data_IF_545944701770
#
_entry.id   IF_545944701770
#
_cell.length_a   1.000
_cell.length_b   1.000
_cell.length_c   1.000
_cell.angle_alpha   90.00
_cell.angle_beta   90.00
_cell.angle_gamma   90.00
#
_symmetry.space_group_name_H-M   'P 1'
#
loop_
_entity.id
_entity.type
_entity.pdbx_description
1 polymer ?
#
# COMPACT_ATOMS: atom_id res chain seq x y z
N UNK A 1 2.94 23.82 2.78
CA UNK A 1 3.92 23.12 2.11
C UNK A 1 3.87 21.69 2.10
N UNK A 2 4.17 21.10 3.22
CA UNK A 2 4.44 19.49 3.58
C UNK A 2 3.28 18.78 3.31
N UNK A 3 2.00 19.20 3.76
CA UNK A 3 0.43 18.71 3.42
C UNK A 3 0.37 18.28 2.21
N UNK A 4 0.86 19.51 1.55
CA UNK A 4 -0.09 19.53 -0.04
C UNK A 4 1.01 18.69 -0.70
N UNK A 5 2.67 19.02 -0.89
CA UNK A 5 3.39 17.88 -1.71
C UNK A 5 3.01 16.30 -1.20
N UNK A 6 2.94 16.06 -0.21
CA UNK A 6 2.23 14.62 0.22
C UNK A 6 1.12 14.19 -0.14
N UNK A 7 0.19 15.26 -0.25
CA UNK A 7 -1.41 14.54 -0.83
C UNK A 7 -0.90 14.30 -2.20
N UNK A 8 -0.07 15.20 -3.56
CA UNK A 8 0.01 15.22 -4.75
C UNK A 8 0.97 14.16 -4.68
N UNK A 9 1.79 13.27 -3.78
CA UNK A 9 3.12 12.63 -3.95
C UNK A 9 1.77 10.73 -3.95
N UNK A 10 1.01 10.89 -3.19
CA UNK A 10 -0.28 9.73 -2.74
C UNK A 10 -1.33 9.63 -3.95
N UNK A 11 -1.58 10.79 -4.84
CA UNK A 11 -2.85 11.22 -5.64
C UNK A 11 -2.08 10.48 -6.79
N UNK A 12 -0.80 10.32 -6.98
CA UNK A 12 -0.12 9.67 -8.15
C UNK A 12 -0.10 8.52 -7.76
N UNK A 13 0.89 8.19 -6.97
CA UNK A 13 1.33 6.42 -6.35
C UNK A 13 0.33 5.77 -6.37
N UNK A 14 -1.05 6.04 -5.50
CA UNK A 14 -1.50 4.88 -5.26
C UNK A 14 -2.66 4.28 -6.95
N UNK A 15 -2.67 5.21 -7.43
CA UNK A 15 -3.54 4.76 -8.78
C UNK A 15 -2.54 4.13 -9.42
N UNK A 16 -1.56 4.61 -9.40
CA UNK A 16 -0.46 3.86 -10.44
C UNK A 16 -0.03 2.82 -9.61
N UNK A 17 -0.11 2.27 -8.68
CA UNK A 17 0.31 0.68 -8.33
C UNK A 17 -1.18 0.27 -8.34
N UNK A 18 -2.48 0.76 -7.50
CA UNK A 18 -3.58 -0.28 -8.51
C UNK A 18 -3.73 -0.36 -10.22
N UNK A 19 -3.08 0.68 -11.04
CA UNK A 19 -2.85 -0.41 -12.69
C UNK A 19 -1.83 -1.25 -12.78
N UNK A 20 -0.51 -1.17 -11.72
CA UNK A 20 0.39 -2.44 -11.95
C UNK A 20 0.08 -3.76 -11.58
N UNK A 21 -1.03 -3.58 -10.35
CA UNK A 21 -1.55 -4.93 -10.07
C UNK A 21 -2.42 -5.43 -10.54
N UNK A 22 -3.45 -4.72 -11.37
CA UNK A 22 -4.53 -5.23 -12.49
C UNK A 22 -3.59 -5.18 -13.43
N UNK A 23 -2.41 -4.80 -14.08
CA UNK A 23 -1.93 -5.42 -15.63
C UNK A 23 -1.32 -6.77 -14.78
N UNK A 24 -0.78 -6.84 -13.86
CA UNK A 24 -0.55 -8.14 -13.43
C UNK A 24 -1.08 -9.30 -13.55
N UNK A 25 -2.32 -8.93 -12.75
CA UNK A 25 -3.30 -10.07 -12.45
C UNK A 25 -4.01 -10.69 -13.29
N UNK A 26 -4.17 -9.39 -14.11
CA UNK A 26 -4.81 -9.96 -15.18
C UNK A 26 -4.08 -10.13 -17.20
N UNK A 27 -2.61 -9.93 -16.54
CA UNK A 27 -2.04 -10.60 -17.34
C UNK A 27 -1.39 -9.52 -18.71
N UNK A 28 -1.94 -8.20 -18.99
CA UNK A 28 -1.89 -7.72 -19.82
C UNK A 28 -1.00 -6.93 -20.78
N UNK A 29 0.76 -7.69 -19.68
CA UNK A 29 1.59 -6.93 -20.23
C UNK A 29 1.53 -5.73 -21.27
N UNK A 30 0.64 -4.85 -20.09
CA UNK A 30 0.30 -3.53 -20.77
C UNK A 30 1.89 -2.54 -20.04
N UNK A 31 2.00 -1.31 -21.17
CA UNK A 31 2.68 -0.39 -20.85
C UNK A 31 2.10 0.69 -20.20
N UNK A 32 2.90 1.77 -19.61
CA UNK A 32 2.39 3.04 -18.74
C UNK A 32 1.87 3.64 -20.06
N UNK A 33 1.64 3.52 -20.75
CA UNK A 33 1.12 4.31 -22.33
C UNK A 33 -0.15 3.16 -22.86
N UNK A 34 -0.58 1.97 -22.62
CA UNK A 34 -1.52 1.24 -22.89
C UNK A 34 -2.57 1.97 -22.45
N UNK A 35 -4.09 1.88 -23.33
CA UNK A 35 -5.29 2.39 -22.51
C UNK A 35 -5.89 1.61 -21.37
N UNK A 36 -5.29 0.37 -21.37
CA UNK A 36 -6.21 -0.58 -20.00
C UNK A 36 -5.66 -0.18 -18.67
N UNK A 37 -3.96 0.38 -19.12
CA UNK A 37 -3.11 0.52 -18.07
C UNK A 37 -4.08 2.05 -17.08
N UNK A 38 -3.51 3.34 -18.50
CA UNK A 38 -4.64 4.58 -17.98
C UNK A 38 -6.09 4.28 -17.49
N UNK A 39 -6.79 3.31 -18.08
CA UNK A 39 -8.12 3.42 -17.40
C UNK A 39 -7.95 2.92 -16.18
N UNK A 40 -7.66 2.26 -15.33
CA UNK A 40 -7.73 1.79 -14.03
C UNK A 40 -6.65 3.09 -13.63
N UNK A 41 -6.03 3.24 -13.95
CA UNK A 41 -4.96 4.74 -13.59
C UNK A 41 -6.03 5.89 -12.97
N UNK A 42 -6.56 6.45 -14.57
CA UNK A 42 -7.86 7.30 -13.92
C UNK A 42 -8.96 6.76 -13.58
N UNK A 43 -9.78 5.39 -13.17
CA UNK A 43 -10.83 5.54 -12.57
C UNK A 43 -10.59 5.54 -11.35
N UNK A 44 -9.16 5.27 -10.77
CA UNK A 44 -8.77 5.48 -9.43
C UNK A 44 -8.69 6.69 -8.70
N UNK A 45 -8.21 7.51 -9.79
CA UNK A 45 -8.43 9.40 -9.33
C UNK A 45 -9.70 9.48 -9.17
N UNK A 46 -10.38 9.56 -10.36
CA UNK A 46 -11.92 9.82 -10.40
C UNK A 46 -12.74 9.16 -8.85
N UNK A 47 -12.32 8.73 -8.54
CA UNK A 47 -13.39 8.07 -7.97
C UNK A 47 -12.99 8.92 -6.22
N UNK A 48 -11.69 9.09 -6.33
CA UNK A 48 -10.89 9.82 -5.14
C UNK A 48 -11.64 11.08 -5.03
N UNK A 49 -11.83 11.85 -6.53
CA UNK A 49 -12.26 13.08 -6.56
C UNK A 49 -13.85 13.30 -6.12
N UNK A 50 -14.08 12.23 -6.78
CA UNK A 50 -15.58 12.33 -6.52
C UNK A 50 -16.03 12.08 -5.23
N UNK A 51 -15.71 11.10 -4.54
CA UNK A 51 -15.46 10.86 -2.96
C UNK A 51 -15.43 12.09 -2.03
N UNK A 52 -14.38 13.20 -2.15
CA UNK A 52 -14.22 13.97 -1.65
C UNK A 52 -14.96 15.23 -2.72
N UNK A 53 -15.94 15.31 -3.61
CA UNK A 53 -16.85 16.55 -3.70
C UNK A 53 -17.85 16.17 -3.38
N UNK A 54 -17.99 14.71 -3.03
CA UNK A 54 -19.81 14.94 -1.83
C UNK A 54 -19.98 15.25 -0.31
N UNK A 55 -19.15 15.67 -0.21
CA UNK A 55 -18.84 16.77 1.65
C UNK A 55 -18.79 15.57 2.38
N UNK A 56 -18.16 13.95 2.10
CA UNK A 56 -17.66 13.32 3.03
C UNK A 56 -16.26 13.81 4.24
N UNK A 57 -16.78 13.61 5.03
CA UNK A 57 -15.63 14.27 6.33
C UNK A 57 -14.71 13.68 5.78
N UNK A 58 -13.21 14.72 5.41
CA UNK A 58 -12.42 13.58 4.97
C UNK A 58 -11.38 12.89 5.81
N UNK A 59 -11.75 13.14 7.26
CA UNK A 59 -11.41 12.49 8.35
C UNK A 59 -11.99 11.29 8.62
N UNK A 60 -13.26 10.75 8.37
CA UNK A 60 -13.45 9.48 7.89
C UNK A 60 -12.84 8.56 7.07
N UNK A 61 -12.92 9.03 6.25
CA UNK A 61 -11.97 8.44 4.97
C UNK A 61 -10.71 8.23 5.02
N UNK A 62 -9.75 8.97 5.46
CA UNK A 62 -8.43 8.75 6.61
C UNK A 62 -8.89 7.80 7.74
N UNK A 63 -9.69 7.49 8.67
CA UNK A 63 -9.47 6.73 9.20
C UNK A 63 -9.78 5.67 8.74
N UNK A 64 -10.95 5.14 7.68
CA UNK A 64 -10.66 3.91 7.01
C UNK A 64 -9.33 3.65 6.48
N UNK A 65 -8.66 4.46 5.64
CA UNK A 65 -7.38 4.30 5.12
C UNK A 65 -6.41 3.69 6.20
N UNK A 66 -6.69 4.42 7.47
CA UNK A 66 -5.57 4.07 8.44
C UNK A 66 -5.85 2.69 9.01
N UNK A 67 -7.28 2.54 9.07
CA UNK A 67 -7.69 0.41 9.24
C UNK A 67 -7.14 0.14 8.37
N UNK A 68 -7.30 -0.23 7.21
CA UNK A 68 -7.12 -0.48 5.84
C UNK A 68 -5.79 -0.41 6.00
N UNK A 69 -4.89 0.08 6.53
CA UNK A 69 -3.29 0.08 6.16
C UNK A 69 -2.63 -0.81 7.03
N UNK A 70 -3.19 -0.14 8.43
CA UNK A 70 -2.86 -0.82 9.64
C UNK A 70 -2.96 -2.88 9.88
N UNK A 71 -4.02 -3.02 8.92
CA UNK A 71 -3.83 -4.54 8.67
C UNK A 71 -3.22 -4.88 7.36
N UNK A 72 -3.22 -4.22 6.37
CA UNK A 72 -2.72 -4.90 5.39
C UNK A 72 -0.72 -4.72 5.61
N UNK A 73 -0.14 -3.66 6.37
CA UNK A 73 0.90 -3.67 5.92
C UNK A 73 1.87 -5.22 6.68
N UNK A 74 1.53 -5.31 7.94
CA UNK A 74 2.16 -6.74 8.14
C UNK A 74 1.82 -8.03 7.81
N UNK A 75 0.53 -8.18 6.91
CA UNK A 75 0.03 -9.28 6.32
C UNK A 75 1.40 -9.01 5.11
N UNK A 76 1.40 -8.24 4.68
CA UNK A 76 2.37 -7.99 3.19
C UNK A 76 3.62 -8.14 3.92
N UNK A 77 4.32 -7.54 5.02
CA UNK A 77 5.52 -7.27 5.45
C UNK A 77 5.74 -8.93 5.50
N UNK A 78 4.80 -9.76 6.15
CA UNK A 78 5.14 -11.24 5.80
C UNK A 78 5.55 -11.94 4.73
N UNK A 79 4.09 -11.93 4.01
CA UNK A 79 4.82 -11.70 2.84
C UNK A 79 5.76 -12.11 2.18
N UNK A 80 6.63 -10.88 2.38
CA UNK A 80 7.41 -10.15 1.62
C UNK A 80 8.95 -10.67 2.14
N UNK A 81 8.79 -11.03 3.79
CA UNK A 81 9.86 -12.15 4.51
C UNK A 81 9.70 -13.29 4.20
N UNK A 82 8.27 -13.74 3.97
CA UNK A 82 8.70 -15.43 2.90
C UNK A 82 9.22 -15.23 1.70
N UNK A 83 8.81 -14.59 0.70
CA UNK A 83 9.12 -14.93 -0.23
C UNK A 83 10.79 -14.88 -0.39
N UNK A 84 11.04 -13.66 0.15
CA UNK A 84 12.58 -13.14 0.07
C UNK A 84 13.67 -14.58 0.66
N UNK A 85 13.52 -15.24 1.50
CA UNK A 85 13.66 -16.46 1.79
C UNK A 85 13.78 -17.45 1.41
N UNK A 86 12.57 -17.53 -0.05
CA UNK A 86 12.22 -18.76 -0.88
C UNK A 86 14.03 -18.91 -1.95
N UNK A 87 14.42 -19.64 -1.81
CA UNK A 87 15.42 -20.26 -2.58
C UNK A 87 15.17 -20.60 -4.12
N UNK A 88 13.59 -21.23 -4.20
CA UNK A 88 12.88 -21.30 -5.80
C UNK A 88 12.45 -20.11 -5.99
N UNK A 89 12.58 -18.67 -5.20
CA UNK A 89 12.33 -17.53 -5.92
C UNK A 89 12.92 -16.54 -6.21
N UNK A 90 14.28 -16.59 -4.87
CA UNK A 90 15.45 -15.49 -5.13
C UNK A 90 16.85 -16.10 -5.66
N UNK A 91 17.01 -17.56 -5.54
CA UNK A 91 18.23 -18.17 -6.03
C UNK A 91 19.10 -17.69 -4.80
N UNK A 92 20.36 -17.50 -5.52
CA UNK A 92 21.21 -16.93 -4.84
C UNK A 92 21.08 -15.86 -3.95
N UNK A 93 20.03 -14.91 -4.27
CA UNK A 93 20.06 -13.58 -3.75
C UNK A 93 19.10 -13.31 -2.71
N UNK A 94 18.43 -14.70 -2.17
CA UNK A 94 17.92 -14.24 -0.45
C UNK A 94 18.85 -13.47 0.42
N UNK A 95 17.87 -13.46 1.19
CA UNK A 95 18.10 -12.78 2.41
C UNK A 95 19.33 -13.96 3.58
N UNK A 96 20.23 -12.90 3.58
CA UNK A 96 21.15 -12.74 5.14
C UNK A 96 20.80 -12.84 6.04
N UNK A 97 21.08 -13.28 7.31
CA UNK A 97 20.73 -13.56 8.52
C UNK A 97 20.61 -11.86 9.29
N UNK A 98 21.81 -11.08 8.84
CA UNK A 98 21.41 -9.86 9.02
C UNK A 98 20.31 -9.20 8.71
N UNK A 99 19.79 -9.40 7.63
CA UNK A 99 18.76 -8.95 6.80
C UNK A 99 17.14 -9.09 7.37
N UNK A 100 17.57 -10.69 7.54
CA UNK A 100 16.26 -11.46 8.11
C UNK A 100 16.08 -10.73 9.48
N UNK A 101 17.23 -10.49 10.31
CA UNK A 101 16.88 -9.97 11.63
C UNK A 101 16.17 -8.42 11.65
N UNK A 102 16.92 -7.59 10.78
CA UNK A 102 16.49 -6.15 10.39
C UNK A 102 14.90 -6.02 10.10
N UNK A 103 14.49 -7.45 9.23
CA UNK A 103 13.08 -7.56 8.32
C UNK A 103 12.63 -7.69 9.33
N UNK A 104 12.49 -8.53 10.73
CA UNK A 104 12.05 -8.99 12.21
C UNK A 104 11.42 -7.84 12.91
N UNK A 105 12.88 -6.80 12.80
CA UNK A 105 12.89 -5.94 13.36
C UNK A 105 11.48 -4.48 13.16
N UNK A 106 11.98 -4.32 11.87
CA UNK A 106 10.26 -3.74 10.85
C UNK A 106 8.89 -4.71 10.75
N UNK A 107 8.79 -5.65 10.91
CA UNK A 107 7.54 -6.23 11.12
C UNK A 107 6.80 -5.89 12.29
N UNK A 108 7.61 -6.00 13.47
CA UNK A 108 7.31 -5.74 14.78
C UNK A 108 6.88 -4.35 14.85
N UNK A 109 7.78 -3.16 14.34
CA UNK A 109 7.78 -2.07 14.37
C UNK A 109 6.35 -1.81 13.59
N UNK A 110 5.76 -2.25 12.70
CA UNK A 110 4.86 -2.80 11.73
C UNK A 110 3.94 -3.04 11.80
N UNK A 111 3.52 -4.28 13.12
CA UNK A 111 2.60 -4.50 13.99
C UNK A 111 2.30 -3.76 14.99
N UNK A 112 3.19 -2.96 15.63
CA UNK A 112 2.68 -2.00 17.15
C UNK A 112 2.37 -0.87 15.88
N UNK A 113 3.07 -0.37 15.16
CA UNK A 113 1.60 0.95 14.16
C UNK A 113 0.96 0.66 14.14
N UNK A 114 0.64 -0.82 13.30
CA UNK A 114 -1.17 -0.73 12.85
C UNK A 114 -1.78 -0.96 14.15
N UNK A 115 -1.67 -1.92 15.00
CA UNK A 115 -2.16 -1.71 16.26
C UNK A 115 -2.53 -0.68 16.84
N UNK A 116 -1.67 0.02 17.22
CA UNK A 116 -1.83 1.41 17.36
C UNK A 116 -2.47 2.44 16.47
N UNK A 117 -2.75 2.26 15.44
CA UNK A 117 -3.27 2.98 14.00
C UNK A 117 -4.83 2.88 14.42
N UNK A 118 -5.26 1.49 14.65
CA UNK A 118 -6.18 0.67 15.05
C UNK A 118 -7.12 0.98 16.17
N UNK A 119 -6.62 0.80 17.11
CA UNK A 119 -6.56 1.15 18.59
C UNK A 119 -7.01 3.26 18.57
N UNK A 120 -6.38 3.52 17.80
CA UNK A 120 -6.83 5.18 17.67
C UNK A 120 -8.05 5.38 17.32
N UNK A 121 -8.42 4.73 15.98
CA UNK A 121 -10.01 4.82 15.17
C UNK A 121 -10.71 4.40 16.02
N UNK A 122 -10.09 3.26 17.10
CA UNK A 122 -11.73 2.75 17.51
C UNK A 122 -11.98 3.38 19.29
N UNK A 123 -11.04 4.48 19.49
CA UNK A 123 -10.83 5.53 20.56
C UNK A 123 -10.58 4.94 21.97
N UNK A 124 -9.45 3.62 21.70
CA UNK A 124 -9.19 2.61 22.71
C UNK A 124 -8.03 3.63 23.95
N UNK A 125 -7.27 4.66 22.87
CA UNK A 125 -5.91 5.11 22.78
C UNK A 125 -6.00 6.50 22.03
#
# INVERSE_FOLDING_TARGET
>A
IGLFAAGITSAITAPLAAAYVANSCFGWNAKVTDLRFRVVWMVVLFIGVITLSFGIRPIVIIQFAQVANGLLLPIIGIILIWIVNKASVLGNFKNSIWQNISAIIIIILVIVLGAKSIFTVFGIL
#
